data_IF_024321359543
#
_entry.id   IF_024321359543
#
_cell.length_a   1.000
_cell.length_b   1.000
_cell.length_c   1.000
_cell.angle_alpha   90.00
_cell.angle_beta   90.00
_cell.angle_gamma   90.00
#
_symmetry.space_group_name_H-M   'P 1'
#
loop_
_entity.id
_entity.type
_entity.pdbx_description
1 polymer ?
#
# COMPACT_ATOMS: atom_id res chain seq x y z
N UNK A 1 3.62 -11.99 -18.33
CA UNK A 1 4.81 -11.66 -18.62
C UNK A 1 5.64 -12.04 -17.39
N UNK A 2 6.84 -12.49 -17.65
CA UNK A 2 7.60 -13.04 -16.62
C UNK A 2 8.26 -11.73 -15.85
N UNK A 3 8.09 -12.42 -14.40
CA UNK A 3 8.56 -11.28 -13.42
C UNK A 3 9.98 -10.93 -14.03
N UNK A 4 10.32 -9.69 -13.81
CA UNK A 4 12.10 -9.34 -14.14
C UNK A 4 12.93 -9.95 -13.10
N UNK A 5 14.35 -10.34 -12.98
CA UNK A 5 15.01 -11.22 -12.07
C UNK A 5 15.44 -9.83 -11.19
N UNK A 6 15.12 -10.02 -9.68
CA UNK A 6 15.69 -8.95 -8.75
C UNK A 6 16.99 -8.81 -9.30
N UNK A 7 17.13 -7.57 -8.72
CA UNK A 7 18.81 -6.52 -9.11
C UNK A 7 19.76 -7.49 -7.97
N UNK A 8 20.98 -7.50 -9.04
CA UNK A 8 22.07 -7.93 -8.45
C UNK A 8 22.85 -7.21 -7.11
N UNK A 9 22.55 -5.55 -7.15
CA UNK A 9 22.43 -5.16 -6.19
C UNK A 9 22.10 -3.68 -5.95
N UNK A 10 21.69 -3.43 -4.89
CA UNK A 10 21.16 -1.59 -4.80
C UNK A 10 21.82 -0.62 -4.01
N UNK A 11 22.12 0.19 -4.54
CA UNK A 11 22.88 1.34 -4.40
C UNK A 11 22.26 2.31 -3.82
N UNK A 12 22.13 3.03 -2.38
CA UNK A 12 21.31 3.90 -2.03
C UNK A 12 22.42 5.25 -1.52
N UNK A 13 22.07 6.25 -1.99
CA UNK A 13 23.40 7.17 -1.53
C UNK A 13 22.19 8.40 -0.74
N UNK A 14 22.12 8.36 0.81
CA UNK A 14 21.22 8.87 1.79
C UNK A 14 21.67 10.56 1.09
N UNK A 15 22.77 11.12 0.95
CA UNK A 15 22.77 12.39 0.96
C UNK A 15 22.36 12.83 -0.40
N UNK A 16 22.29 12.22 -1.42
CA UNK A 16 21.41 12.07 -2.89
C UNK A 16 19.98 12.22 -2.27
N UNK A 17 19.25 11.06 -2.02
CA UNK A 17 17.98 10.68 -1.59
C UNK A 17 17.22 11.97 -0.72
N UNK A 18 17.89 12.34 0.13
CA UNK A 18 17.38 13.90 1.30
C UNK A 18 17.35 14.94 0.36
N UNK A 19 18.01 15.26 -1.23
CA UNK A 19 17.49 15.92 -1.52
C UNK A 19 16.51 15.87 -2.82
N UNK A 20 16.06 14.70 -2.66
CA UNK A 20 14.63 14.38 -3.25
C UNK A 20 13.30 15.22 -2.70
N UNK A 21 12.30 15.24 -3.92
CA UNK A 21 11.09 16.12 -3.25
C UNK A 21 10.95 15.26 -2.14
N UNK A 22 10.43 15.45 -0.89
CA UNK A 22 9.75 15.18 0.40
C UNK A 22 8.31 14.09 -0.29
N UNK A 23 7.76 14.19 -0.57
CA UNK A 23 6.35 13.66 -1.33
C UNK A 23 6.83 12.34 -1.81
N UNK A 24 7.98 12.03 -2.83
CA UNK A 24 8.17 10.42 -2.98
C UNK A 24 9.06 10.05 -1.70
N UNK A 25 9.56 10.44 -1.08
CA UNK A 25 9.50 9.81 0.52
C UNK A 25 8.45 9.37 0.69
N UNK A 26 7.31 10.10 1.31
CA UNK A 26 6.17 10.26 1.82
C UNK A 26 5.23 8.97 1.45
N UNK A 27 5.22 9.04 -0.86
CA UNK A 27 4.79 8.52 -1.18
C UNK A 27 5.21 6.64 -1.26
N UNK A 28 6.51 6.66 -0.77
CA UNK A 28 7.52 5.17 -0.73
C UNK A 28 6.80 4.41 0.58
N UNK A 29 6.97 5.77 1.55
CA UNK A 29 6.76 5.08 3.16
C UNK A 29 4.85 4.45 2.74
N UNK A 30 4.27 5.04 2.03
CA UNK A 30 2.71 4.90 2.11
C UNK A 30 2.68 3.29 1.48
N UNK A 31 3.28 3.26 0.26
CA UNK A 31 3.29 2.28 -0.34
C UNK A 31 3.71 1.12 0.45
N UNK A 32 5.15 0.66 1.60
CA UNK A 32 5.40 -0.10 2.00
C UNK A 32 4.74 -0.46 3.59
N UNK A 33 4.14 0.95 3.79
CA UNK A 33 2.85 0.69 5.03
C UNK A 33 1.36 -0.35 4.43
N UNK A 34 1.40 -0.22 3.02
CA UNK A 34 0.50 -0.47 2.54
C UNK A 34 0.38 -2.62 2.31
N UNK A 35 1.81 -2.97 2.86
CA UNK A 35 1.54 -4.04 2.86
C UNK A 35 1.43 -4.57 3.93
N UNK A 36 0.51 -3.89 5.26
CA UNK A 36 -0.28 -4.82 6.09
C UNK A 36 -1.71 -5.31 5.77
N UNK A 37 -2.52 -4.66 4.53
CA UNK A 37 -3.95 -4.99 3.68
C UNK A 37 -3.09 -6.23 3.20
N UNK A 38 -2.01 -5.96 2.19
CA UNK A 38 -1.23 -6.69 1.01
C UNK A 38 -0.94 -8.45 2.14
N UNK A 39 -0.57 -8.20 2.93
CA UNK A 39 -0.35 -9.98 4.11
C UNK A 39 -1.49 -9.89 4.50
N UNK A 40 -2.78 -9.11 5.26
CA UNK A 40 -3.63 -10.29 5.37
C UNK A 40 -4.98 -10.68 4.14
N UNK A 41 -4.41 -9.78 2.99
CA UNK A 41 -5.02 -10.70 1.89
C UNK A 41 -4.73 -11.81 1.16
N UNK A 42 -3.17 -11.94 1.43
CA UNK A 42 -2.47 -12.91 0.89
C UNK A 42 -2.43 -14.20 2.00
N UNK A 43 -2.76 -14.74 3.17
CA UNK A 43 -3.00 -14.94 4.59
C UNK A 43 -4.77 -15.60 4.22
N UNK A 44 -5.20 -14.45 3.96
CA UNK A 44 -6.81 -15.08 3.43
C UNK A 44 -6.74 -15.74 2.21
N UNK A 45 -6.17 -15.19 1.27
CA UNK A 45 -6.11 -16.50 -0.24
C UNK A 45 -5.42 -17.80 0.42
N UNK A 46 -4.42 -17.87 1.24
CA UNK A 46 -3.76 -19.16 1.30
C UNK A 46 -5.25 -20.09 1.94
N UNK A 47 -5.76 -19.22 2.90
CA UNK A 47 -6.60 -20.05 3.67
C UNK A 47 -7.76 -20.68 2.88
N UNK A 48 -8.38 -19.67 2.22
CA UNK A 48 -9.80 -19.82 1.05
C UNK A 48 -9.19 -20.53 -0.12
N UNK A 49 -8.12 -20.46 -0.93
CA UNK A 49 -8.21 -21.00 -2.20
C UNK A 49 -6.47 -21.69 -1.88
N UNK A 50 -6.14 -21.76 -0.65
CA UNK A 50 -4.82 -22.76 -0.54
C UNK A 50 -3.80 -21.98 -1.50
N UNK A 51 -3.69 -21.02 -1.41
CA UNK A 51 -2.32 -19.99 -2.43
C UNK A 51 -1.07 -20.27 -1.54
N UNK A 52 0.34 -20.52 -2.32
CA UNK A 52 1.39 -20.63 -1.90
C UNK A 52 1.56 -19.85 -0.90
N UNK A 53 2.21 -20.04 0.11
CA UNK A 53 2.86 -18.90 1.28
C UNK A 53 3.74 -18.92 1.80
N UNK A 54 4.55 -18.03 1.50
CA UNK A 54 5.86 -17.65 2.30
C UNK A 54 5.88 -17.43 3.76
N UNK A 55 6.45 -17.88 4.94
CA UNK A 55 6.56 -17.42 6.64
C UNK A 55 7.37 -16.38 6.42
N UNK A 56 8.41 -16.57 5.51
CA UNK A 56 9.69 -15.86 6.13
C UNK A 56 9.46 -14.36 4.87
N UNK A 57 8.82 -14.44 3.73
CA UNK A 57 8.32 -13.13 2.71
C UNK A 57 7.66 -12.48 3.90
N UNK A 58 6.14 -13.06 4.22
CA UNK A 58 5.61 -12.67 5.17
C UNK A 58 6.29 -12.06 6.34
N UNK A 59 6.91 -12.39 7.29
CA UNK A 59 7.48 -11.83 8.67
C UNK A 59 8.66 -10.59 7.99
N UNK A 60 9.14 -10.76 6.70
CA UNK A 60 10.05 -9.83 6.38
C UNK A 60 9.07 -8.81 5.92
N UNK A 61 8.08 -8.63 4.72
CA UNK A 61 7.58 -7.19 4.24
C UNK A 61 6.55 -6.86 5.40
N UNK A 62 5.84 -7.68 6.09
CA UNK A 62 5.20 -7.14 7.77
C UNK A 62 6.20 -6.11 8.83
N UNK A 63 7.41 -6.68 8.99
CA UNK A 63 8.60 -6.00 9.49
C UNK A 63 9.21 -4.60 8.57
N UNK A 64 8.93 -4.79 7.81
CA UNK A 64 8.73 -3.38 6.48
C UNK A 64 7.85 -2.54 6.94
N UNK A 65 6.70 -2.71 6.90
CA UNK A 65 5.53 -2.00 7.29
C UNK A 65 4.98 -1.50 8.54
N UNK A 66 5.43 -2.51 10.01
CA UNK A 66 5.18 -2.68 11.34
C UNK A 66 6.62 -1.07 11.64
N UNK A 67 7.88 -0.94 11.04
CA UNK A 67 8.68 -0.31 10.98
C UNK A 67 8.78 0.94 10.92
N UNK A 68 7.77 1.07 9.65
CA UNK A 68 7.53 2.90 9.24
C UNK A 68 5.96 3.79 10.36
N UNK A 69 5.43 2.21 10.74
CA UNK A 69 4.05 2.44 11.34
C UNK A 69 4.58 3.17 12.63
N UNK A 70 5.66 2.69 13.38
CA UNK A 70 6.21 3.07 14.43
C UNK A 70 7.30 3.94 14.69
N UNK A 71 8.37 4.23 13.79
CA UNK A 71 8.65 5.27 13.71
C UNK A 71 8.16 6.59 12.69
N UNK A 72 6.82 6.38 12.54
CA UNK A 72 5.88 7.92 11.44
C UNK A 72 6.29 9.19 11.91
N UNK A 73 6.52 9.13 13.58
CA UNK A 73 6.35 10.54 13.87
C UNK A 73 7.67 11.34 13.62
N UNK A 74 8.95 9.70 13.55
CA UNK A 74 10.14 10.46 13.66
C UNK A 74 10.80 10.72 12.16
N UNK A 75 9.28 10.21 10.75
CA UNK A 75 10.31 10.44 9.31
C UNK A 75 9.73 12.09 9.51
N UNK A 76 10.56 12.91 9.38
CA UNK A 76 10.57 14.30 8.35
C UNK A 76 11.07 14.99 7.09
N UNK A 77 10.77 15.45 6.51
CA UNK A 77 11.20 16.38 5.31
C UNK A 77 12.77 16.88 5.83
N UNK A 78 13.73 16.68 5.01
CA UNK A 78 14.94 17.72 5.12
C UNK A 78 16.40 16.61 5.60
N UNK A 79 15.30 15.37 6.95
CA UNK A 79 16.66 14.97 7.66
C UNK A 79 17.05 13.83 6.81
N UNK A 80 18.32 13.68 7.15
CA UNK A 80 19.05 12.29 6.61
C UNK A 80 18.64 11.22 7.60
N UNK A 81 18.78 11.26 8.88
CA UNK A 81 17.84 10.75 9.52
C UNK A 81 16.73 9.82 9.35
N UNK A 82 15.68 10.50 8.19
CA UNK A 82 14.58 9.72 8.24
C UNK A 82 14.97 9.09 6.78
N UNK A 83 15.81 9.31 6.02
CA UNK A 83 16.01 8.43 4.69
C UNK A 83 16.77 7.11 5.38
N UNK A 84 17.74 7.22 6.40
CA UNK A 84 17.62 5.94 7.23
C UNK A 84 16.76 4.99 7.47
N UNK A 85 15.64 5.77 8.32
CA UNK A 85 15.08 5.04 8.81
C UNK A 85 13.47 3.97 7.82
N UNK A 86 13.61 4.80 6.44
CA UNK A 86 12.93 4.22 5.31
C UNK A 86 13.25 3.80 4.49
N UNK A 87 14.80 3.74 4.84
CA UNK A 87 15.46 3.02 3.60
C UNK A 87 15.55 1.37 3.03
N UNK A 88 15.84 1.01 4.74
CA UNK A 88 16.41 -0.39 5.29
C UNK A 88 14.90 -0.94 5.38
N UNK A 89 13.66 -0.27 5.75
CA UNK A 89 12.07 -0.72 5.76
C UNK A 89 11.65 -1.02 3.90
N UNK A 90 12.08 -0.15 2.94
CA UNK A 90 11.93 -0.20 1.63
C UNK A 90 12.52 -1.44 0.93
N UNK A 91 13.78 -1.53 1.25
CA UNK A 91 14.65 -2.55 0.62
C UNK A 91 14.13 -3.93 1.26
N UNK A 92 13.88 -4.32 2.53
CA UNK A 92 13.13 -5.29 3.28
C UNK A 92 11.97 -5.83 2.47
N UNK A 93 10.71 -4.73 2.05
CA UNK A 93 9.79 -5.04 1.48
C UNK A 93 10.23 -5.36 -0.11
N UNK A 94 11.06 -5.24 -0.78
CA UNK A 94 11.34 -5.98 -2.05
C UNK A 94 12.16 -6.91 -1.94
N UNK A 95 13.09 -7.19 -0.75
CA UNK A 95 13.52 -8.58 -0.71
C UNK A 95 12.10 -9.63 -0.02
N UNK A 96 11.37 -8.99 0.54
CA UNK A 96 10.17 -10.17 0.52
C UNK A 96 9.41 -10.47 -0.71
N UNK A 97 9.15 -9.69 -1.66
CA UNK A 97 9.36 -10.33 -3.07
C UNK A 97 9.92 -11.29 -3.70
N UNK A 98 11.36 -11.27 -3.82
CA UNK A 98 12.15 -12.09 -4.42
C UNK A 98 11.98 -13.34 -3.73
N UNK A 99 11.81 -13.52 -2.18
CA UNK A 99 11.58 -14.78 -1.46
C UNK A 99 10.40 -15.20 -1.36
N UNK A 100 9.55 -14.84 -1.80
CA UNK A 100 8.20 -15.25 -2.53
C UNK A 100 8.08 -15.29 -3.72
N UNK A 101 8.68 -15.22 -4.75
CA UNK A 101 8.53 -15.36 -5.78
C UNK A 101 7.49 -14.92 -6.52
N UNK A 102 6.98 -13.85 -6.27
CA UNK A 102 5.88 -13.23 -6.40
C UNK A 102 5.30 -11.64 -5.21
N UNK A 103 4.40 -10.97 -6.42
CA UNK A 103 3.79 -9.89 -5.36
C UNK A 103 3.02 -9.88 -4.33
N UNK A 104 3.00 -10.97 -3.90
CA UNK A 104 1.96 -11.27 -2.68
C UNK A 104 2.00 -10.74 -1.51
N UNK A 105 3.43 -10.22 -0.87
CA UNK A 105 3.25 -9.47 0.03
C UNK A 105 3.36 -8.30 0.63
N UNK A 106 3.45 -7.63 -0.88
CA UNK A 106 3.61 -6.02 -1.01
C UNK A 106 2.47 -5.71 -1.50
N UNK A 107 1.57 -6.50 -2.37
CA UNK A 107 0.46 -6.13 -3.59
C UNK A 107 -0.73 -6.68 -2.70
N UNK A 108 -1.66 -6.09 -2.24
CA UNK A 108 -3.31 -7.05 -2.37
C UNK A 108 -4.56 -5.64 -2.56
N UNK A 109 -5.04 -5.89 -1.87
CA UNK A 109 -7.00 -4.63 -2.12
C UNK A 109 -6.41 -3.58 -2.53
N UNK A 110 -5.25 -2.96 -1.96
CA UNK A 110 -5.09 -1.72 -1.51
C UNK A 110 -4.60 -1.61 -2.78
N UNK A 111 -3.52 -2.27 -3.45
CA UNK A 111 -3.17 -2.12 -4.76
C UNK A 111 -3.69 -2.01 -6.29
N UNK A 112 -5.23 -3.12 -5.94
CA UNK A 112 -6.00 -3.22 -7.02
C UNK A 112 -7.01 -1.83 -6.96
N UNK A 113 -7.20 -1.37 -5.83
CA UNK A 113 -7.67 0.39 -5.73
C UNK A 113 -6.90 1.13 -6.67
N UNK A 114 -5.30 0.94 -6.24
CA UNK A 114 -4.36 1.89 -7.07
C UNK A 114 -4.86 1.88 -8.46
N UNK A 115 -4.97 0.44 -8.83
CA UNK A 115 -4.59 0.19 -10.10
C UNK A 115 -6.00 0.54 -11.04
N UNK A 116 -6.87 0.48 -9.99
CA UNK A 116 -8.60 1.03 -10.67
C UNK A 116 -8.83 2.32 -10.63
N UNK A 117 -7.65 3.21 -9.81
CA UNK A 117 -7.53 4.95 -9.65
C UNK A 117 -7.01 4.62 -11.33
N UNK A 118 -5.43 4.46 -11.48
CA UNK A 118 -4.65 4.86 -12.66
C UNK A 118 -5.18 4.62 -14.33
N UNK A 119 -5.89 3.35 -14.06
CA UNK A 119 -7.33 2.87 -15.23
C UNK A 119 -8.28 4.31 -15.56
N UNK A 120 -9.32 4.80 -14.24
CA UNK A 120 -9.95 5.82 -14.36
C UNK A 120 -9.66 7.14 -14.20
N UNK A 121 -8.35 7.32 -13.87
CA UNK A 121 -8.03 8.62 -13.45
C UNK A 121 -6.50 9.04 -13.78
N UNK A 122 -5.46 8.73 -14.76
CA UNK A 122 -4.67 8.18 -14.88
C UNK A 122 -3.96 9.83 -14.21
N UNK A 123 -2.30 9.85 -13.34
CA UNK A 123 -1.57 11.03 -13.36
C UNK A 123 -2.03 11.95 -12.50
N UNK A 124 -3.10 11.45 -11.36
CA UNK A 124 -3.75 12.47 -10.36
C UNK A 124 -3.08 12.52 -9.16
N UNK A 125 -2.73 11.23 -8.94
CA UNK A 125 -1.94 11.04 -7.47
C UNK A 125 -0.37 10.05 -7.94
N UNK A 126 0.48 9.99 -6.60
CA UNK A 126 1.83 8.99 -7.04
C UNK A 126 0.91 7.65 -6.53
N UNK A 127 1.50 6.78 -7.29
CA UNK A 127 1.58 4.96 -6.89
C UNK A 127 0.95 4.88 -5.05
N UNK A 128 2.02 4.89 -4.53
CA UNK A 128 2.04 5.06 -3.32
C UNK A 128 1.28 5.85 -2.11
N UNK A 129 1.15 7.03 -2.80
CA UNK A 129 -0.28 7.78 -2.19
C UNK A 129 -1.43 7.01 -2.72
N UNK A 130 -1.82 6.49 -3.64
CA UNK A 130 -3.38 5.63 -4.36
C UNK A 130 -3.01 4.40 -3.29
N UNK A 131 -2.23 3.62 -2.72
CA UNK A 131 -1.73 2.52 -2.01
C UNK A 131 -2.07 2.98 -0.59
N UNK A 132 -1.67 4.00 0.13
CA UNK A 132 -1.74 4.50 1.20
C UNK A 132 -3.53 4.35 1.76
N UNK A 133 -4.26 5.33 0.65
CA UNK A 133 -5.51 5.67 1.13
C UNK A 133 -6.11 4.41 0.64
N UNK A 134 -5.61 3.44 -0.04
CA UNK A 134 -6.74 2.20 -0.60
C UNK A 134 -6.15 1.49 1.26
N UNK A 135 -4.95 1.25 1.60
CA UNK A 135 -4.80 0.72 2.74
C UNK A 135 -5.49 1.15 3.87
N UNK A 136 -6.17 2.37 4.12
CA UNK A 136 -6.71 2.84 4.87
C UNK A 136 -7.91 2.07 5.12
N UNK A 137 -8.75 1.91 3.82
CA UNK A 137 -9.97 1.43 3.55
C UNK A 137 -10.13 -0.16 3.62
N UNK A 138 -8.90 -1.14 2.86
CA UNK A 138 -9.01 -2.17 3.13
C UNK A 138 -8.87 -2.76 4.66
N UNK A 139 -8.20 -2.22 5.52
CA UNK A 139 -7.45 -2.40 6.45
C UNK A 139 -9.06 -2.29 7.45
N UNK A 140 -9.64 -1.49 7.24
CA UNK A 140 -11.17 -1.35 7.81
C UNK A 140 -11.97 -2.81 7.32
N UNK A 141 -12.34 -3.10 5.96
CA UNK A 141 -12.59 -4.65 5.99
C UNK A 141 -11.88 -5.62 6.35
N UNK A 142 -10.95 -5.72 6.41
CA UNK A 142 -10.57 -6.65 7.49
C UNK A 142 -10.58 -6.54 8.80
N UNK A 143 -11.69 -5.54 9.04
CA UNK A 143 -11.22 -5.65 10.57
C UNK A 143 -10.15 -5.35 11.83
N UNK A 144 -9.11 -4.64 10.75
CA UNK A 144 -7.75 -3.96 11.18
C UNK A 144 -7.94 -2.81 11.57
N UNK A 145 -6.99 -2.52 12.41
CA UNK A 145 -6.83 -1.33 13.08
C UNK A 145 -6.43 -0.26 11.96
N UNK A 146 -7.72 0.17 11.08
CA UNK A 146 -7.56 1.53 10.11
C UNK A 146 -6.46 3.03 10.58
N UNK A 147 -7.40 3.03 11.84
CA UNK A 147 -6.55 4.27 12.29
C UNK A 147 -5.29 4.64 12.65
N UNK A 148 -5.08 3.44 12.96
CA UNK A 148 -3.26 3.77 13.29
C UNK A 148 -2.77 3.51 12.14
N UNK A 149 -3.30 2.70 10.83
CA UNK A 149 -2.58 3.34 9.35
C UNK A 149 -2.95 4.50 9.08
N UNK A 150 -3.61 5.14 9.42
CA UNK A 150 -4.53 6.61 9.11
C UNK A 150 -3.15 7.45 9.37
N UNK A 151 -3.46 7.36 11.25
CA UNK A 151 -2.34 8.04 11.52
C UNK A 151 -1.04 8.18 11.40
N UNK A 152 -0.45 6.78 10.87
CA UNK A 152 0.79 7.23 10.38
C UNK A 152 1.49 7.93 9.40
N UNK A 153 0.35 7.24 8.28
CA UNK A 153 0.31 8.31 7.20
C UNK A 153 0.06 9.59 7.03
N UNK A 154 -1.18 10.39 7.60
CA UNK A 154 -0.82 11.62 8.58
C UNK A 154 0.48 11.92 8.98
N UNK A 155 1.01 11.69 9.68
CA UNK A 155 2.36 11.76 10.54
C UNK A 155 3.94 11.87 9.68
N UNK A 156 3.30 10.94 8.72
CA UNK A 156 4.92 11.20 7.83
C UNK A 156 4.90 12.03 6.49
N UNK A 157 3.23 12.54 6.22
CA UNK A 157 2.92 13.80 5.62
C UNK A 157 2.26 13.02 4.19
N UNK A 158 1.53 11.91 4.55
CA UNK A 158 1.32 11.18 3.17
C UNK A 158 -0.30 11.48 3.21
N UNK A 159 -1.11 11.60 1.77
CA UNK A 159 -2.18 11.41 1.78
C UNK A 159 -2.98 10.26 2.47
N UNK A 160 -4.35 11.22 2.74
CA UNK A 160 -5.07 10.21 4.00
C UNK A 160 -7.12 10.02 3.17
N UNK A 161 -7.13 11.23 2.37
CA UNK A 161 -8.33 11.72 1.68
C UNK A 161 -8.08 11.22 0.43
N UNK A 162 -9.40 11.46 -0.22
CA UNK A 162 -9.93 11.93 -2.43
C UNK A 162 -8.90 12.93 -2.22
N UNK A 163 -9.37 14.32 -1.10
CA UNK A 163 -9.35 15.66 -1.75
C UNK A 163 -7.84 15.56 -1.60
N UNK A 164 -7.03 15.15 -1.11
CA UNK A 164 -5.65 14.98 -0.60
C UNK A 164 -4.83 14.34 -2.03
N UNK A 165 -5.80 13.47 -2.66
CA UNK A 165 -5.18 12.81 -3.68
C UNK A 165 -5.36 13.68 -5.14
N UNK A 166 -6.07 14.90 -5.17
CA UNK A 166 -6.57 15.37 -6.30
C UNK A 166 -8.01 14.72 -6.88
N UNK A 167 -8.99 13.74 -5.85
CA UNK A 167 -9.91 13.37 -6.24
C UNK A 167 -10.74 14.03 -5.37
N UNK A 168 -12.16 13.72 -6.96
CA UNK A 168 -13.83 13.61 -6.12
C UNK A 168 -13.92 12.09 -5.22
N UNK A 169 -15.16 12.30 -4.25
CA UNK A 169 -15.72 11.66 -3.67
C UNK A 169 -16.48 10.00 -4.61
N UNK A 170 -16.71 10.68 -5.67
CA UNK A 170 -17.05 9.69 -6.96
C UNK A 170 -15.81 8.77 -7.59
N UNK A 171 -14.85 9.51 -7.83
CA UNK A 171 -13.89 9.09 -8.41
C UNK A 171 -13.20 7.63 -7.06
N UNK A 172 -13.20 8.30 -5.86
CA UNK A 172 -12.72 7.00 -5.06
C UNK A 172 -13.66 5.94 -4.83
N UNK A 173 -14.88 6.49 -5.19
CA UNK A 173 -16.16 5.41 -5.08
C UNK A 173 -16.10 4.37 -6.35
N UNK A 174 -15.95 4.65 -7.36
CA UNK A 174 -15.86 4.12 -8.56
C UNK A 174 -14.57 3.14 -8.59
N UNK A 175 -13.29 3.83 -8.30
CA UNK A 175 -11.95 3.07 -8.44
C UNK A 175 -12.50 1.86 -7.27
N UNK A 176 -12.82 1.82 -5.84
CA UNK A 176 -13.28 1.00 -5.32
C UNK A 176 -14.06 -0.14 -5.46
N UNK A 177 -15.35 0.06 -6.72
CA UNK A 177 -16.10 -0.44 -7.53
C UNK A 177 -15.28 -1.40 -8.35
N UNK A 178 -14.81 -1.15 -9.10
CA UNK A 178 -13.93 -1.19 -10.37
C UNK A 178 -12.52 -2.21 -9.79
N UNK A 179 -12.25 -2.09 -8.39
CA UNK A 179 -11.14 -2.62 -8.03
C UNK A 179 -10.79 -4.31 -8.32
N UNK A 180 -11.42 -4.85 -7.62
CA UNK A 180 -11.75 -6.46 -7.99
C UNK A 180 -12.04 -7.13 -9.57
N UNK A 181 -11.95 -6.41 -10.62
CA UNK A 181 -11.87 -6.54 -12.20
C UNK A 181 -10.43 -6.58 -12.11
N UNK A 182 -9.52 -5.15 -11.84
CA UNK A 182 -8.15 -5.39 -12.29
C UNK A 182 -7.09 -6.15 -12.49
N UNK A 183 -7.08 -7.24 -11.33
CA UNK A 183 -6.35 -8.31 -11.10
C UNK A 183 -7.07 -9.67 -11.07
N UNK A 184 -7.72 -10.00 -11.29
CA UNK A 184 -8.60 -11.22 -11.75
C UNK A 184 -7.86 -12.38 -11.37
N UNK A 185 -6.57 -12.80 -11.09
CA UNK A 185 -5.72 -13.72 -10.77
C UNK A 185 -5.69 -13.69 -9.19
N UNK A 186 -6.18 -12.49 -8.94
CA UNK A 186 -5.52 -12.25 -7.58
C UNK A 186 -7.03 -12.23 -6.49
N UNK A 187 -6.80 -13.28 -5.96
CA UNK A 187 -7.88 -13.49 -4.58
C UNK A 187 -7.53 -12.09 -2.88
N UNK A 188 -8.65 -11.37 -2.59
CA UNK A 188 -8.39 -10.96 -1.87
C UNK A 188 -9.74 -10.23 -0.53
N UNK A 189 -9.70 -9.94 0.30
CA UNK A 189 -10.56 -9.22 0.82
C UNK A 189 -12.34 -8.75 -0.29
N UNK A 190 -11.84 -8.28 -1.28
CA UNK A 190 -12.72 -7.54 -2.36
C UNK A 190 -13.61 -9.01 -2.68
N UNK A 191 -13.10 -10.27 -2.64
CA UNK A 191 -13.87 -11.78 -3.05
C UNK A 191 -14.01 -11.00 -4.27
N UNK A 192 -14.87 -12.38 -5.37
CA UNK A 192 -14.96 -12.58 -6.22
C UNK A 192 -16.20 -11.54 -6.72
N UNK A 193 -17.18 -10.90 -6.01
CA UNK A 193 -17.83 -9.78 -6.59
C UNK A 193 -17.24 -8.46 -6.52
N UNK A 194 -16.68 -8.54 -5.54
CA UNK A 194 -15.93 -6.86 -5.20
C UNK A 194 -17.29 -6.14 -4.21
N UNK A 195 -17.20 -4.74 -4.27
CA UNK A 195 -18.06 -3.57 -3.67
C UNK A 195 -19.43 -3.39 -4.47
N UNK A 196 -20.36 -3.66 -4.54
CA UNK A 196 -21.15 -2.78 -4.48
C UNK A 196 -20.94 -1.28 -4.49
N UNK A 197 -21.94 0.01 -5.12
CA UNK A 197 -21.24 1.51 -5.00
C UNK A 197 -22.07 1.80 -3.48
N UNK A 198 -22.96 1.40 -3.06
CA UNK A 198 -23.25 1.69 -1.57
C UNK A 198 -22.42 0.98 -0.39
N UNK A 199 -21.48 -0.39 -0.74
CA UNK A 199 -20.82 -0.74 0.31
C UNK A 199 -19.59 0.35 0.31
N UNK A 200 -19.15 0.42 -1.07
CA UNK A 200 -17.61 1.27 -1.31
C UNK A 200 -18.06 2.80 -0.78
N UNK A 201 -19.42 3.34 -0.82
CA UNK A 201 -19.51 4.45 -0.65
C UNK A 201 -19.68 4.91 0.81
N UNK A 202 -20.09 3.77 1.75
CA UNK A 202 -20.13 3.59 3.11
C UNK A 202 -18.51 3.82 3.52
N UNK A 203 -18.37 2.78 3.20
CA UNK A 203 -16.56 2.36 3.52
C UNK A 203 -15.55 3.62 3.41
N UNK A 204 -15.58 4.11 2.58
CA UNK A 204 -15.14 5.62 1.81
C UNK A 204 -15.18 6.77 3.34
N UNK A 205 -16.64 6.57 3.77
CA UNK A 205 -16.99 7.74 4.37
C UNK A 205 -16.37 7.35 6.05
N UNK A 206 -16.49 5.67 6.67
CA UNK A 206 -16.53 5.20 8.10
C UNK A 206 -15.00 5.48 8.12
N UNK A 207 -14.34 5.57 6.75
CA UNK A 207 -12.75 5.30 7.11
C UNK A 207 -12.47 6.85 6.75
N UNK A 208 -13.42 7.58 6.80
CA UNK A 208 -13.08 9.40 6.66
C UNK A 208 -12.36 9.93 5.29
N UNK A 209 -12.45 8.93 4.20
CA UNK A 209 -11.39 8.76 3.33
C UNK A 209 -12.33 10.17 2.18
N UNK A 210 -13.16 10.00 2.19
CA UNK A 210 -13.92 10.68 1.71
C UNK A 210 -15.53 11.62 2.43
#
# INVERSE_FOLDING_TARGET
PAQPPPPMAVIADTGVLVKAPYRFLASGCADVISNMTALKDWDFARKIKDEEFSTSAYTMAHYAAESLINNSTLIKPGLEESIWLVLKPVIASGVSMCIAGSSRPTSGSEHMFSHALDLLHPGKALHGEQCGVGCIMMMCLHGGDWKQIRDALKNIGAPTTAAELGLSSDDVVDALVAANKVRKDRFTILGENGLTRNAALNLARTTGVI
#
